data_IF_472109599376
#
_entry.id   IF_472109599376
#
_cell.length_a   1.000
_cell.length_b   1.000
_cell.length_c   1.000
_cell.angle_alpha   90.00
_cell.angle_beta   90.00
_cell.angle_gamma   90.00
#
_symmetry.space_group_name_H-M   'P 1'
#
loop_
_entity.id
_entity.type
_entity.pdbx_description
1 polymer ?
#
# COMPACT_ATOMS: atom_id res chain seq x y z
N UNK A 1 16.96 -19.09 -21.26
CA UNK A 1 16.63 -17.66 -20.70
C UNK A 1 17.65 -16.61 -21.95
N UNK A 2 17.48 -15.62 -22.72
CA UNK A 2 18.10 -14.76 -23.24
C UNK A 2 19.13 -14.30 -22.65
N UNK A 3 20.00 -13.94 -23.42
CA UNK A 3 21.50 -13.28 -23.37
C UNK A 3 21.17 -11.86 -21.83
N UNK A 4 20.34 -11.01 -22.28
CA UNK A 4 19.78 -9.83 -22.20
C UNK A 4 18.87 -10.19 -20.36
N UNK A 5 18.55 -10.90 -19.95
CA UNK A 5 18.13 -11.83 -18.98
C UNK A 5 18.88 -12.27 -17.76
N UNK A 6 19.95 -12.44 -18.20
CA UNK A 6 21.45 -13.19 -17.90
C UNK A 6 22.16 -11.75 -17.45
N UNK A 7 22.67 -10.92 -18.42
CA UNK A 7 22.64 -9.39 -17.51
C UNK A 7 22.00 -8.64 -16.86
N UNK A 8 21.04 -8.69 -16.97
CA UNK A 8 20.19 -7.90 -15.84
C UNK A 8 20.55 -8.70 -14.75
N UNK A 9 20.18 -9.76 -14.35
CA UNK A 9 20.49 -10.96 -13.05
C UNK A 9 21.43 -10.30 -12.56
N UNK A 10 22.58 -10.25 -13.34
CA UNK A 10 23.99 -10.24 -12.86
C UNK A 10 24.35 -8.57 -12.37
N UNK A 11 23.71 -7.57 -13.35
CA UNK A 11 23.83 -6.44 -12.98
C UNK A 11 22.76 -5.98 -11.60
N UNK A 12 22.05 -6.85 -11.65
CA UNK A 12 20.96 -6.40 -10.22
C UNK A 12 21.89 -7.11 -8.76
N UNK A 13 22.34 -8.54 -9.00
CA UNK A 13 23.31 -8.95 -7.75
C UNK A 13 24.65 -8.32 -7.71
N UNK A 14 25.25 -7.58 -8.54
CA UNK A 14 25.99 -6.59 -8.22
C UNK A 14 25.80 -5.11 -7.42
N UNK A 15 24.01 -4.77 -7.81
CA UNK A 15 24.00 -3.70 -7.35
C UNK A 15 23.73 -4.16 -6.08
N UNK A 16 23.17 -5.37 -5.61
CA UNK A 16 22.77 -5.80 -4.23
C UNK A 16 24.09 -6.17 -3.14
N UNK A 17 25.08 -6.54 -3.93
CA UNK A 17 26.51 -7.15 -3.44
C UNK A 17 26.88 -6.03 -2.76
N UNK A 18 27.43 -4.78 -3.19
CA UNK A 18 27.31 -3.33 -3.03
C UNK A 18 27.16 -2.89 -1.56
N UNK A 19 25.61 -3.17 -1.67
CA UNK A 19 24.65 -2.55 0.15
C UNK A 19 25.74 -3.55 0.90
N UNK A 20 25.99 -4.85 0.88
CA UNK A 20 26.78 -5.62 2.36
C UNK A 20 27.84 -5.36 2.63
N UNK A 21 28.50 -4.97 1.43
CA UNK A 21 30.44 -4.33 1.61
C UNK A 21 30.35 -3.28 2.32
N UNK A 22 29.65 -1.99 2.90
CA UNK A 22 29.61 -0.95 3.00
C UNK A 22 29.15 -0.82 4.56
N UNK A 23 28.18 -1.51 4.88
CA UNK A 23 27.21 -1.38 6.21
C UNK A 23 28.07 -2.30 7.50
N UNK A 24 29.14 -2.71 7.08
CA UNK A 24 30.12 -3.15 8.19
C UNK A 24 30.94 -2.17 8.71
N UNK A 25 31.00 -0.77 8.48
CA UNK A 25 31.71 0.33 8.91
C UNK A 25 30.97 1.49 9.90
N UNK A 26 29.39 1.54 10.02
CA UNK A 26 29.05 2.58 10.61
C UNK A 26 27.53 2.33 10.97
N UNK A 27 26.86 2.67 11.93
CA UNK A 27 25.72 2.51 12.88
C UNK A 27 24.85 3.10 11.43
N UNK A 28 24.14 1.76 10.51
CA UNK A 28 22.89 1.44 9.81
C UNK A 28 22.52 0.32 10.04
N UNK A 29 21.80 -0.31 11.15
CA UNK A 29 21.40 -1.64 11.59
C UNK A 29 20.21 -1.70 10.25
N UNK A 30 20.43 -2.94 9.90
CA UNK A 30 19.60 -3.65 8.73
C UNK A 30 18.97 -3.43 7.70
N UNK A 31 19.68 -4.48 6.49
CA UNK A 31 19.63 -5.20 5.44
C UNK A 31 21.06 -6.10 5.02
N UNK A 32 21.71 -6.85 5.76
CA UNK A 32 23.17 -7.24 5.40
C UNK A 32 22.80 -8.95 6.17
N UNK A 33 21.41 -9.29 5.90
CA UNK A 33 21.29 -10.83 6.02
C UNK A 33 20.52 -11.35 5.30
N UNK A 34 20.10 -10.78 4.32
CA UNK A 34 20.01 -11.55 3.35
C UNK A 34 20.41 -12.15 1.93
N UNK A 35 21.49 -10.95 1.19
CA UNK A 35 22.39 -11.29 0.58
C UNK A 35 23.58 -12.30 0.70
N UNK A 36 23.74 -12.79 1.85
CA UNK A 36 24.53 -13.49 2.61
C UNK A 36 24.51 -15.19 2.71
N UNK A 37 22.94 -15.62 2.30
CA UNK A 37 22.20 -16.88 2.19
C UNK A 37 22.35 -17.34 0.81
N UNK A 38 22.56 -16.75 -0.33
CA UNK A 38 22.28 -17.24 -1.45
C UNK A 38 23.47 -17.69 -2.28
N UNK A 39 24.64 -17.77 -1.72
CA UNK A 39 25.57 -18.69 -1.96
C UNK A 39 26.46 -18.91 -3.48
N UNK A 40 25.76 -17.86 -4.51
CA UNK A 40 25.62 -17.21 -5.61
C UNK A 40 26.77 -15.79 -6.10
N UNK A 41 28.31 -16.23 -5.83
CA UNK A 41 28.72 -14.91 -6.17
C UNK A 41 29.13 -14.88 -7.58
N UNK A 42 28.41 -14.16 -8.79
CA UNK A 42 28.38 -14.29 -10.13
C UNK A 42 29.73 -13.17 -9.89
N UNK A 43 30.68 -14.22 -11.14
CA UNK A 43 31.98 -13.75 -11.01
C UNK A 43 32.20 -12.62 -11.69
N UNK A 44 31.50 -11.59 -12.19
CA UNK A 44 31.28 -10.45 -13.28
C UNK A 44 32.61 -9.64 -12.62
N UNK A 45 33.94 -9.89 -13.43
CA UNK A 45 35.04 -8.69 -13.04
C UNK A 45 34.39 -7.95 -12.57
N UNK A 46 34.81 -6.12 -11.79
CA UNK A 46 34.26 -4.76 -11.84
C UNK A 46 34.77 -4.25 -13.39
N UNK A 47 35.62 -5.26 -14.24
CA UNK A 47 36.12 -4.19 -15.63
C UNK A 47 35.04 -4.04 -16.53
N UNK A 48 33.90 -5.24 -16.12
CA UNK A 48 33.12 -5.60 -17.62
C UNK A 48 31.82 -4.46 -17.36
N UNK A 49 32.01 -3.55 -15.97
CA UNK A 49 30.90 -2.89 -15.97
C UNK A 49 31.03 -0.90 -16.32
N UNK A 50 32.49 -1.07 -16.78
CA UNK A 50 33.08 0.66 -16.24
C UNK A 50 32.27 1.20 -17.80
N UNK A 51 31.88 0.44 -19.11
CA UNK A 51 31.78 0.33 -20.48
C UNK A 51 30.21 0.42 -21.02
N UNK A 52 29.45 0.60 -19.44
CA UNK A 52 28.08 0.72 -19.64
C UNK A 52 28.00 2.29 -19.92
N UNK A 53 26.79 2.87 -20.24
CA UNK A 53 26.56 3.88 -20.79
C UNK A 53 25.92 4.51 -19.37
N UNK A 54 26.25 5.68 -18.67
CA UNK A 54 25.83 6.43 -17.46
C UNK A 54 24.41 6.01 -17.50
N UNK A 55 23.50 5.64 -15.82
CA UNK A 55 22.52 5.17 -15.13
C UNK A 55 21.85 6.36 -14.88
N UNK A 56 20.49 6.30 -15.55
CA UNK A 56 19.68 7.41 -14.44
C UNK A 56 19.29 6.98 -13.37
N UNK A 57 19.11 7.54 -12.18
CA UNK A 57 18.31 7.25 -11.32
C UNK A 57 17.51 8.07 -10.65
N UNK A 58 16.13 7.97 -10.81
CA UNK A 58 14.86 8.72 -10.70
C UNK A 58 14.44 8.90 -9.65
N UNK A 59 13.61 10.17 -8.35
CA UNK A 59 13.83 9.72 -7.33
C UNK A 59 12.56 10.97 -6.98
N UNK A 60 11.96 10.63 -6.32
CA UNK A 60 10.64 11.89 -5.57
C UNK A 60 10.83 13.19 -4.63
N UNK A 61 10.84 13.59 -4.79
CA UNK A 61 10.89 15.14 -3.49
C UNK A 61 11.01 14.76 -2.04
N UNK A 62 12.10 14.40 -1.56
CA UNK A 62 12.22 14.26 -0.17
C UNK A 62 13.58 13.83 0.09
N UNK A 63 14.23 15.03 1.38
CA UNK A 63 15.49 15.18 1.63
C UNK A 63 15.91 13.47 1.92
N UNK A 64 15.13 12.76 2.08
CA UNK A 64 15.13 11.19 2.51
C UNK A 64 15.80 10.31 1.46
N UNK A 65 14.83 10.89 0.57
CA UNK A 65 15.06 9.83 -0.86
C UNK A 65 16.28 10.64 -1.59
N UNK A 66 16.64 11.70 -1.23
CA UNK A 66 17.57 12.68 -2.14
C UNK A 66 19.04 11.65 -1.48
N UNK A 67 19.02 11.67 -0.32
CA UNK A 67 20.24 11.09 0.45
C UNK A 67 20.27 9.27 0.42
N UNK A 68 19.50 8.94 0.18
CA UNK A 68 19.03 7.33 -0.14
C UNK A 68 19.99 7.51 -1.87
N UNK A 69 19.49 8.55 -3.17
CA UNK A 69 20.01 8.02 -4.03
C UNK A 69 21.29 8.41 -4.10
N UNK A 70 21.92 9.61 -3.24
CA UNK A 70 23.07 9.66 -3.45
C UNK A 70 24.32 8.95 -2.69
N UNK A 71 23.44 7.99 -1.84
CA UNK A 71 24.50 7.02 -1.41
C UNK A 71 24.67 6.24 -1.86
N UNK A 72 23.74 5.17 -3.07
CA UNK A 72 23.63 4.21 -3.68
C UNK A 72 24.45 4.79 -4.77
N UNK A 73 24.47 6.14 -5.60
CA UNK A 73 25.54 6.70 -6.16
C UNK A 73 26.85 6.63 -6.18
N UNK A 74 27.13 6.94 -5.07
CA UNK A 74 28.44 6.73 -4.45
C UNK A 74 29.12 5.07 -4.32
N UNK A 75 27.93 4.71 -3.64
CA UNK A 75 28.44 3.04 -3.78
C UNK A 75 28.26 2.43 -5.25
N UNK A 76 27.67 2.65 -5.77
CA UNK A 76 28.08 1.92 -7.51
C UNK A 76 29.05 2.40 -8.02
N UNK A 77 29.26 3.92 -7.58
CA UNK A 77 30.61 4.48 -8.75
C UNK A 77 32.36 3.83 -7.59
N UNK A 78 32.24 3.46 -6.29
CA UNK A 78 33.00 3.07 -5.42
C UNK A 78 33.27 1.46 -6.02
N UNK A 79 31.92 1.10 -6.26
CA UNK A 79 31.87 -1.00 -5.93
C UNK A 79 32.07 -1.15 -7.12
N UNK A 80 31.46 -0.47 -8.09
CA UNK A 80 31.08 -1.19 -9.30
C UNK A 80 31.85 -0.40 -11.02
N UNK A 81 32.31 0.85 -10.05
CA UNK A 81 32.73 2.08 -11.59
C UNK A 81 31.78 2.88 -11.75
N UNK A 82 30.74 2.91 -11.67
CA UNK A 82 29.24 2.78 -12.77
C UNK A 82 29.54 4.47 -12.58
N UNK A 83 28.49 5.40 -13.49
CA UNK A 83 28.41 6.88 -13.76
C UNK A 83 26.94 6.27 -13.39
N UNK A 84 26.17 7.71 -12.44
CA UNK A 84 24.91 7.44 -12.11
C UNK A 84 24.53 9.08 -12.43
N UNK A 85 23.57 9.26 -12.94
CA UNK A 85 23.29 10.86 -13.01
C UNK A 85 22.03 10.40 -11.82
N UNK A 86 21.28 11.68 -11.21
CA UNK A 86 20.33 11.75 -10.12
C UNK A 86 19.29 12.77 -10.97
N UNK A 87 18.01 12.13 -11.00
CA UNK A 87 16.87 13.16 -11.47
C UNK A 87 15.76 13.12 -10.41
N UNK A 88 15.47 14.49 -9.64
CA UNK A 88 14.28 14.50 -8.85
C UNK A 88 13.26 15.31 -9.11
N UNK A 89 12.07 14.74 -9.25
CA UNK A 89 10.58 15.17 -9.59
C UNK A 89 9.96 15.59 -8.42
N UNK A 90 8.72 16.03 -8.68
CA UNK A 90 7.50 16.34 -7.73
C UNK A 90 6.48 14.85 -8.34
N UNK A 91 5.66 14.65 -6.91
CA UNK A 91 4.79 13.51 -6.96
C UNK A 91 4.41 12.68 -7.97
N UNK A 92 3.52 14.08 -8.56
CA UNK A 92 2.55 13.47 -9.90
C UNK A 92 2.91 13.14 -10.82
N UNK A 93 4.41 13.81 -11.46
CA UNK A 93 5.06 13.90 -12.52
C UNK A 93 6.71 11.93 -12.10
N UNK A 94 7.00 12.68 -11.16
CA UNK A 94 7.20 10.82 -10.82
C UNK A 94 6.82 9.82 -10.64
N UNK A 95 4.93 9.73 -10.73
CA UNK A 95 4.34 8.75 -10.77
C UNK A 95 3.84 8.62 -11.86
N UNK A 96 4.16 9.82 -12.92
CA UNK A 96 3.40 9.55 -13.89
C UNK A 96 4.73 8.74 -14.88
N UNK A 97 6.12 9.28 -15.07
CA UNK A 97 7.39 8.58 -15.36
C UNK A 97 7.52 7.13 -14.80
N UNK A 98 7.18 6.74 -13.89
CA UNK A 98 7.11 5.47 -13.45
C UNK A 98 5.96 3.93 -14.05
N UNK A 99 4.45 4.71 -14.19
CA UNK A 99 3.87 4.45 -15.03
C UNK A 99 3.84 4.17 -16.33
N UNK A 100 4.73 5.39 -16.91
CA UNK A 100 4.93 4.81 -18.22
C UNK A 100 6.22 4.19 -18.62
N UNK A 101 6.89 3.84 -18.08
CA UNK A 101 8.47 2.90 -17.37
C UNK A 101 9.22 3.69 -18.39
N UNK A 102 9.18 4.81 -17.99
CA UNK A 102 10.60 5.99 -18.64
C UNK A 102 10.70 6.52 -18.24
N UNK A 103 11.73 4.87 -16.94
CA UNK A 103 13.02 5.28 -16.12
C UNK A 103 13.99 3.79 -16.65
N UNK A 104 15.31 4.39 -16.45
CA UNK A 104 16.25 2.89 -16.23
C UNK A 104 16.33 2.15 -14.54
N UNK A 105 16.31 3.13 -13.97
CA UNK A 105 16.47 2.38 -12.02
C UNK A 105 15.44 4.35 -11.87
N UNK A 106 14.57 3.53 -11.03
CA UNK A 106 13.87 4.62 -9.60
C UNK A 106 13.41 4.32 -8.75
N UNK A 107 13.74 4.70 -7.49
CA UNK A 107 13.39 5.04 -6.51
C UNK A 107 12.12 4.32 -5.98
N UNK A 108 11.58 2.78 -5.41
CA UNK A 108 10.43 2.98 -4.74
C UNK A 108 10.45 2.55 -3.54
N UNK A 109 8.98 2.24 -3.14
CA UNK A 109 8.67 2.29 -1.84
C UNK A 109 7.26 1.26 -1.76
N UNK A 110 7.11 0.71 -1.07
CA UNK A 110 5.75 0.28 -0.42
C UNK A 110 5.66 0.13 1.23
N UNK A 111 4.07 0.66 1.81
CA UNK A 111 3.72 0.49 2.90
C UNK A 111 2.81 -1.38 2.99
N UNK A 112 2.47 -2.10 4.24
CA UNK A 112 1.66 -2.61 3.61
C UNK A 112 -0.05 -2.60 4.21
N UNK A 113 -0.97 -2.87 3.60
CA UNK A 113 -1.83 -2.07 4.10
C UNK A 113 -2.58 -2.88 4.52
N UNK A 114 -2.30 -4.20 4.61
CA UNK A 114 -3.01 -5.30 5.70
C UNK A 114 -1.95 -5.92 5.95
N UNK A 115 -2.51 -6.82 7.32
CA UNK A 115 -1.69 -8.14 8.03
C UNK A 115 -1.24 -9.33 7.11
N UNK A 116 -0.63 -9.26 5.97
CA UNK A 116 -0.85 -10.66 5.00
C UNK A 116 0.55 -10.53 4.32
N UNK A 117 1.08 -11.22 3.76
CA UNK A 117 1.92 -11.13 2.82
C UNK A 117 1.55 -11.02 1.24
N UNK A 118 0.19 -11.42 0.77
CA UNK A 118 -0.05 -10.56 -0.44
C UNK A 118 -0.33 -9.46 -0.67
N UNK A 119 -0.11 -8.62 0.31
CA UNK A 119 0.15 -7.18 0.13
C UNK A 119 1.52 -6.86 -0.90
N UNK A 120 2.34 -7.37 -0.80
CA UNK A 120 3.76 -7.19 -1.18
C UNK A 120 4.00 -7.94 -2.62
N UNK A 121 3.41 -9.42 -2.27
CA UNK A 121 3.59 -10.29 -3.73
C UNK A 121 2.60 -10.08 -4.84
N UNK A 122 0.87 -9.87 -4.95
CA UNK A 122 0.25 -9.56 -5.73
C UNK A 122 0.23 -8.38 -6.61
N UNK A 123 1.19 -7.29 -6.20
CA UNK A 123 1.35 -5.89 -6.66
C UNK A 123 2.51 -6.13 -8.16
N UNK A 124 3.20 -7.03 -8.33
CA UNK A 124 4.12 -7.88 -9.07
C UNK A 124 3.64 -8.61 -10.03
N UNK A 125 2.65 -8.95 -10.01
CA UNK A 125 1.95 -9.73 -11.14
C UNK A 125 1.57 -9.14 -12.58
N UNK A 126 1.88 -10.13 -13.82
CA UNK A 126 1.48 -9.44 -14.98
C UNK A 126 0.39 -8.04 -15.16
N UNK A 127 1.03 -7.17 -15.49
CA UNK A 127 -0.16 -6.33 -16.10
C UNK A 127 -1.03 -5.42 -14.73
N UNK A 128 -0.50 -5.37 -13.17
CA UNK A 128 -0.85 -4.76 -11.95
C UNK A 128 -0.08 -3.38 -12.56
N UNK A 129 -1.22 -2.58 -11.70
CA UNK A 129 -1.31 -1.00 -12.00
C UNK A 129 0.05 -0.66 -11.11
N UNK A 130 0.57 -1.26 -10.17
CA UNK A 130 1.02 -0.93 -9.03
C UNK A 130 2.59 -2.21 -9.34
N UNK A 131 2.54 -2.44 -10.58
CA UNK A 131 3.84 -3.35 -11.23
C UNK A 131 4.77 -2.22 -12.05
N UNK A 132 5.20 -1.47 -11.00
CA UNK A 132 6.26 -0.45 -11.68
C UNK A 132 7.27 -0.74 -13.07
N UNK A 133 7.67 -1.68 -12.19
CA UNK A 133 9.05 -2.51 -12.94
C UNK A 133 8.57 -2.91 -14.39
N UNK A 134 7.58 -3.53 -14.80
CA UNK A 134 6.57 -3.74 -15.76
C UNK A 134 7.60 -5.44 -15.66
N UNK A 135 7.94 -5.30 -14.68
CA UNK A 135 8.46 -7.31 -14.85
C UNK A 135 7.36 -8.03 -14.77
N UNK A 136 7.68 -9.48 -15.66
CA UNK A 136 6.70 -10.29 -15.80
C UNK A 136 7.01 -11.58 -15.84
N UNK A 137 6.49 -12.76 -15.02
CA UNK A 137 6.62 -14.15 -15.05
C UNK A 137 5.39 -14.82 -14.53
N UNK A 138 5.01 -16.07 -15.63
CA UNK A 138 3.88 -16.25 -16.33
C UNK A 138 3.92 -17.27 -14.66
N UNK A 139 4.97 -17.90 -14.44
CA UNK A 139 4.99 -18.82 -13.04
C UNK A 139 4.57 -18.05 -11.84
N UNK A 140 5.37 -16.87 -11.58
CA UNK A 140 4.73 -15.95 -11.01
C UNK A 140 3.38 -15.91 -10.12
N UNK A 141 2.85 -15.63 -11.75
CA UNK A 141 1.35 -15.01 -11.72
C UNK A 141 0.62 -16.37 -11.74
N UNK A 142 0.68 -17.37 -11.98
CA UNK A 142 0.06 -18.80 -11.68
C UNK A 142 0.20 -19.14 -9.84
N UNK A 143 1.20 -18.35 -9.41
CA UNK A 143 1.35 -18.84 -7.98
C UNK A 143 0.73 -18.12 -6.91
N UNK A 144 0.62 -16.70 -7.37
CA UNK A 144 -0.44 -15.33 -6.86
C UNK A 144 -1.65 -15.97 -7.16
N UNK A 145 -2.22 -16.68 -8.25
CA UNK A 145 -3.46 -16.66 -8.59
C UNK A 145 -3.89 -17.97 -7.54
N UNK A 146 -3.22 -18.84 -7.14
CA UNK A 146 -2.90 -20.14 -6.37
C UNK A 146 -3.43 -19.47 -5.18
N UNK A 147 -2.11 -18.33 -4.15
CA UNK A 147 -2.64 -17.93 -3.27
C UNK A 147 -3.93 -17.36 -3.34
N UNK A 148 -4.19 -16.96 -4.14
CA UNK A 148 -5.52 -15.91 -4.04
C UNK A 148 -6.88 -16.89 -4.31
N UNK A 149 -6.77 -17.93 -4.51
CA UNK A 149 -8.05 -19.13 -5.04
C UNK A 149 -7.98 -20.20 -3.66
N UNK A 150 -7.36 -20.02 -3.20
CA UNK A 150 -6.98 -21.91 -2.04
C UNK A 150 -7.55 -20.78 -0.57
N UNK A 151 -8.69 -22.08 -0.18
CA UNK A 151 -9.22 -21.88 1.07
C UNK A 151 -7.92 -22.49 2.03
N UNK A 152 -7.38 -23.21 1.96
CA UNK A 152 -6.34 -24.27 2.42
C UNK A 152 -4.96 -23.48 2.34
N UNK A 153 -4.70 -23.46 4.22
CA UNK A 153 -3.37 -22.19 4.59
C UNK A 153 -2.33 -22.66 3.88
N UNK A 154 -2.52 -23.81 4.36
CA UNK A 154 -0.65 -24.45 3.69
C UNK A 154 -0.59 -24.80 2.13
N UNK A 155 -1.66 -24.87 1.44
CA UNK A 155 -1.16 -24.44 -0.34
C UNK A 155 -1.11 -23.10 -0.38
N UNK A 156 -1.94 -21.81 0.36
CA UNK A 156 -1.38 -20.89 -0.15
C UNK A 156 -0.47 -19.77 0.69
N UNK A 157 0.08 -20.09 2.03
CA UNK A 157 1.22 -19.99 1.85
C UNK A 157 2.62 -20.58 1.55
N UNK A 158 2.45 -21.63 1.24
CA UNK A 158 3.61 -22.63 -0.18
C UNK A 158 3.31 -21.76 -1.24
N UNK A 159 2.64 -21.96 -1.67
CA UNK A 159 2.74 -20.86 -3.17
C UNK A 159 3.10 -19.29 -2.98
N UNK A 160 2.20 -18.53 -1.84
CA UNK A 160 3.12 -17.45 -1.56
C UNK A 160 4.91 -17.42 -1.39
N UNK A 161 5.12 -18.55 -0.93
CA UNK A 161 6.71 -18.58 -0.73
C UNK A 161 7.32 -19.01 -1.83
N UNK A 162 6.58 -19.38 -2.62
CA UNK A 162 7.41 -20.49 -3.91
C UNK A 162 7.74 -18.73 -4.83
N UNK A 163 6.16 -18.25 -5.06
CA UNK A 163 6.10 -16.70 -5.49
C UNK A 163 7.31 -16.03 -5.25
N UNK A 164 7.60 -15.65 -3.95
CA UNK A 164 8.82 -14.89 -2.66
C UNK A 164 9.75 -15.27 -3.46
N UNK A 165 9.95 -16.38 -3.79
CA UNK A 165 11.58 -17.10 -4.13
C UNK A 165 11.80 -16.96 -5.83
N UNK A 166 10.84 -16.75 -6.25
CA UNK A 166 10.86 -16.38 -8.02
C UNK A 166 11.53 -15.00 -7.51
N UNK A 167 10.56 -14.07 -7.04
CA UNK A 167 10.62 -12.37 -6.85
C UNK A 167 12.53 -11.72 -6.53
N UNK A 168 12.87 -12.81 -5.51
CA UNK A 168 13.96 -12.94 -4.92
C UNK A 168 15.37 -13.40 -5.38
N UNK A 169 15.03 -14.02 -6.59
CA UNK A 169 15.79 -14.39 -7.57
C UNK A 169 15.64 -13.84 -8.81
N UNK A 170 14.98 -13.56 -9.07
CA UNK A 170 14.68 -12.48 -10.50
C UNK A 170 15.16 -10.82 -10.10
N UNK A 171 15.27 -10.65 -9.08
CA UNK A 171 15.44 -9.22 -8.42
C UNK A 171 14.83 -8.26 -9.32
N UNK A 172 13.37 -7.95 -9.91
CA UNK A 172 12.54 -6.75 -10.58
C UNK A 172 12.59 -5.84 -8.98
N UNK A 173 13.50 -5.24 -8.04
CA UNK A 173 13.13 -5.15 -7.12
C UNK A 173 14.62 -4.81 -6.18
N UNK A 174 15.18 -4.31 -5.68
CA UNK A 174 16.46 -4.04 -4.96
C UNK A 174 16.17 -3.68 -3.64
N UNK A 175 15.59 -4.00 -2.31
CA UNK A 175 15.52 -3.81 -1.94
C UNK A 175 16.44 -3.31 -0.58
N UNK A 176 16.03 -2.20 -0.45
CA UNK A 176 17.17 -0.46 0.27
C UNK A 176 17.06 -1.15 2.01
N UNK A 177 16.36 -1.05 2.47
CA UNK A 177 15.71 -0.67 3.78
C UNK A 177 14.36 -1.04 4.09
N UNK A 178 13.70 -1.32 5.71
CA UNK A 178 12.68 -0.91 5.93
C UNK A 178 12.48 0.57 6.53
N UNK A 179 10.82 0.85 6.16
CA UNK A 179 10.95 2.30 6.91
C UNK A 179 10.92 2.61 8.37
N UNK A 180 11.36 3.44 8.91
CA UNK A 180 11.94 3.23 10.38
C UNK A 180 10.82 5.04 10.57
N UNK A 181 9.92 4.56 11.47
CA UNK A 181 9.32 6.39 12.45
C UNK A 181 9.91 6.99 13.72
N UNK A 182 10.65 7.79 13.31
CA UNK A 182 10.88 8.34 15.06
C UNK A 182 9.96 9.32 15.66
N UNK A 183 9.68 8.97 16.69
CA UNK A 183 8.68 9.81 17.44
C UNK A 183 9.41 10.82 18.55
N UNK A 184 9.28 11.85 18.81
CA UNK A 184 9.65 12.53 20.46
C UNK A 184 8.15 12.75 21.10
N UNK A 185 7.74 11.68 22.37
CA UNK A 185 7.21 12.06 23.45
C UNK A 185 7.52 12.61 24.68
N UNK A 186 6.21 13.62 25.05
CA UNK A 186 7.07 14.38 26.08
C UNK A 186 6.27 13.35 27.55
N UNK A 187 5.48 12.16 27.59
CA UNK A 187 5.21 10.92 28.16
C UNK A 187 4.20 11.55 28.80
N UNK A 188 3.40 12.50 28.38
CA UNK A 188 2.07 13.03 28.93
C UNK A 188 0.93 12.12 28.31
N UNK A 189 0.74 11.92 26.87
CA UNK A 189 -0.21 11.00 26.38
C UNK A 189 0.11 8.94 26.50
N UNK A 190 -0.58 9.11 27.11
CA UNK A 190 -0.80 7.56 27.48
C UNK A 190 -1.22 6.61 25.99
N UNK A 191 -1.50 5.20 25.75
CA UNK A 191 -2.05 4.42 25.52
C UNK A 191 -2.52 5.11 23.45
N UNK A 192 -1.95 5.79 23.35
CA UNK A 192 -1.68 6.57 21.90
C UNK A 192 -1.32 4.97 21.00
N UNK A 193 -1.99 4.36 19.94
CA UNK A 193 -1.55 3.36 19.21
C UNK A 193 -0.52 4.03 17.93
N UNK A 194 0.54 3.40 17.53
CA UNK A 194 1.36 3.35 16.21
C UNK A 194 0.60 1.93 14.97
N UNK A 195 -0.23 2.38 14.26
CA UNK A 195 -0.50 0.85 13.64
C UNK A 195 0.64 0.59 12.62
N UNK A 196 0.90 -0.78 12.77
CA UNK A 196 1.83 -1.76 12.64
C UNK A 196 1.97 -1.82 11.59
N UNK A 197 1.29 -1.14 10.29
CA UNK A 197 1.76 -1.25 9.15
C UNK A 197 2.32 -0.12 8.55
N UNK A 198 0.89 0.78 8.30
CA UNK A 198 1.12 2.18 7.68
C UNK A 198 1.94 3.08 8.46
N UNK A 199 2.11 2.56 9.98
CA UNK A 199 2.18 3.67 10.50
C UNK A 199 1.72 5.17 11.32
N UNK A 200 0.44 4.88 11.05
CA UNK A 200 -0.27 5.89 11.58
C UNK A 200 -0.72 6.22 12.78
N UNK A 201 -0.66 7.06 13.48
CA UNK A 201 -1.13 7.55 14.86
C UNK A 201 -2.51 7.47 15.45
N UNK A 202 -2.99 6.85 16.03
CA UNK A 202 -4.21 7.06 17.02
C UNK A 202 -4.26 6.85 17.86
N UNK A 203 -5.26 8.08 18.18
CA UNK A 203 -5.79 8.85 19.53
C UNK A 203 -6.66 7.93 19.88
N UNK A 204 -7.62 7.59 19.44
CA UNK A 204 -8.49 6.82 19.73
C UNK A 204 -8.44 6.48 21.55
N UNK A 205 -7.62 5.75 21.95
CA UNK A 205 -7.33 5.46 23.12
C UNK A 205 -6.61 5.84 23.78
N UNK A 206 -5.96 7.12 23.30
CA UNK A 206 -5.54 7.72 23.98
C UNK A 206 -5.55 8.02 25.58
N UNK A 207 -4.91 8.61 26.63
CA UNK A 207 -5.89 9.20 27.63
C UNK A 207 -4.18 10.31 28.11
N UNK A 208 -4.87 11.40 29.03
CA UNK A 208 -3.63 12.52 29.19
C UNK A 208 -4.63 13.06 30.31
N UNK A 209 -3.48 13.75 31.45
CA UNK A 209 -4.05 14.11 32.71
C UNK A 209 -4.23 15.79 32.09
N UNK A 210 -4.98 16.06 32.99
CA UNK A 210 -5.79 17.57 32.51
C UNK A 210 -6.67 17.79 30.95
N UNK A 211 -6.92 19.36 31.14
CA UNK A 211 -8.27 19.29 30.26
C UNK A 211 -7.46 20.08 29.08
N UNK A 212 -5.88 20.00 28.92
CA UNK A 212 -5.40 20.86 28.02
C UNK A 212 -5.54 19.47 26.26
N UNK A 213 -5.45 20.01 25.27
CA UNK A 213 -5.25 19.25 24.05
C UNK A 213 -4.47 18.05 24.07
N UNK A 214 -4.15 17.28 23.50
CA UNK A 214 -3.47 16.74 22.50
C UNK A 214 -2.53 17.31 21.34
N UNK A 215 -1.31 17.61 21.61
CA UNK A 215 -0.64 18.22 20.20
C UNK A 215 -0.20 17.63 19.42
N UNK A 216 -0.39 17.05 18.31
CA UNK A 216 0.22 15.94 17.49
C UNK A 216 1.15 17.04 16.36
N UNK A 217 1.94 16.58 15.76
CA UNK A 217 2.72 17.33 14.98
C UNK A 217 2.42 16.08 13.64
N UNK A 218 1.48 16.60 12.96
CA UNK A 218 1.65 15.87 11.68
C UNK A 218 2.48 15.55 10.35
N UNK A 219 3.16 16.73 10.71
CA UNK A 219 4.36 16.69 9.42
C UNK A 219 4.06 17.24 8.17
N UNK A 220 2.97 17.01 7.53
CA UNK A 220 2.32 18.13 6.46
C UNK A 220 1.41 18.57 6.43
N UNK A 221 0.28 19.49 5.91
CA UNK A 221 -0.79 19.94 5.87
C UNK A 221 -1.31 18.62 5.08
N UNK A 222 -2.72 17.98 4.80
CA UNK A 222 -3.06 17.55 4.57
C UNK A 222 -3.71 17.47 2.70
N UNK A 223 -3.22 17.11 1.70
CA UNK A 223 -4.14 17.77 0.36
C UNK A 223 -5.68 17.35 0.60
N UNK A 224 -5.78 16.52 1.02
CA UNK A 224 -7.37 16.63 1.41
C UNK A 224 -7.51 15.45 2.45
N UNK A 225 -8.60 15.69 2.47
CA UNK A 225 -9.36 14.47 4.08
C UNK A 225 -10.80 14.10 4.05
N UNK A 226 -10.48 14.03 2.18
CA UNK A 226 -11.44 12.99 1.86
C UNK A 226 -11.39 11.49 1.42
N UNK A 227 -11.91 10.46 2.22
CA UNK A 227 -11.40 9.34 2.36
C UNK A 227 -11.29 8.87 0.86
N UNK A 228 -12.11 9.04 -0.03
CA UNK A 228 -11.74 8.03 -1.30
C UNK A 228 -10.57 8.96 -2.83
N UNK A 229 -10.16 10.06 -1.75
CA UNK A 229 -8.99 10.96 -2.68
C UNK A 229 -7.82 10.78 -1.86
N UNK A 230 -7.95 10.62 -0.39
CA UNK A 230 -6.58 10.65 -0.10
C UNK A 230 -5.73 9.78 -0.45
N UNK A 231 -4.20 9.83 -0.72
CA UNK A 231 -3.70 8.58 -0.91
C UNK A 231 -2.12 9.09 -0.08
N UNK A 232 -2.16 9.75 0.73
CA UNK A 232 -1.11 9.88 1.97
C UNK A 232 -1.19 9.89 3.46
N UNK A 233 -0.23 9.71 4.12
CA UNK A 233 -0.40 8.65 5.59
C UNK A 233 -0.81 9.81 6.59
N UNK A 234 -0.77 11.82 5.99
CA UNK A 234 -0.95 12.60 7.26
C UNK A 234 -2.40 13.09 6.90
N UNK A 235 -2.94 13.01 5.50
CA UNK A 235 -4.10 12.92 5.68
C UNK A 235 -5.55 11.35 6.34
N UNK A 236 -4.80 10.64 6.17
CA UNK A 236 -5.35 9.28 6.53
C UNK A 236 -5.17 9.14 8.34
N UNK A 237 -4.01 9.88 8.92
CA UNK A 237 -3.90 10.01 10.49
C UNK A 237 -5.17 10.87 10.70
N UNK A 238 -5.84 11.93 9.98
CA UNK A 238 -6.78 13.03 10.77
C UNK A 238 -7.81 12.11 10.14
N UNK A 239 -8.19 11.38 8.79
CA UNK A 239 -9.72 11.06 8.46
C UNK A 239 -9.72 9.49 9.08
N UNK A 240 -8.94 8.60 9.80
CA UNK A 240 -9.55 7.19 10.44
C UNK A 240 -9.84 8.03 12.04
N UNK A 241 -9.82 9.67 12.69
CA UNK A 241 -10.92 10.10 13.64
C UNK A 241 -11.53 10.64 13.36
N UNK A 242 -11.84 10.89 12.27
CA UNK A 242 -13.20 11.43 11.87
C UNK A 242 -14.25 10.43 11.03
N UNK A 243 -13.99 9.37 10.90
CA UNK A 243 -14.75 8.28 10.07
C UNK A 243 -14.28 7.08 10.13
N UNK A 244 -15.39 6.09 10.56
CA UNK A 244 -15.21 4.42 11.35
C UNK A 244 -15.97 4.23 10.06
N UNK A 245 -14.76 2.85 9.52
CA UNK A 245 -15.57 2.00 8.84
C UNK A 245 -16.12 0.84 9.08
N UNK A 246 -16.20 -0.17 8.37
CA UNK A 246 -17.33 -1.70 8.70
C UNK A 246 -16.41 -2.22 9.74
N UNK A 247 -15.45 -2.04 10.03
CA UNK A 247 -14.45 -2.35 11.04
C UNK A 247 -13.10 -1.49 11.27
N UNK A 248 -12.77 -1.91 12.51
CA UNK A 248 -11.82 -0.73 13.17
C UNK A 248 -10.55 -1.13 13.46
N UNK A 249 -9.50 -0.89 13.93
CA UNK A 249 -8.30 -1.48 14.63
C UNK A 249 -8.52 -1.27 16.47
N UNK A 250 -8.46 -1.88 17.31
CA UNK A 250 -7.90 -1.79 18.30
C UNK A 250 -7.12 -0.80 18.77
N UNK A 251 -6.56 -1.27 19.96
CA UNK A 251 -5.20 -1.03 20.81
C UNK A 251 -4.08 -1.97 20.49
N UNK A 252 -4.38 -2.83 20.47
CA UNK A 252 -3.06 -4.19 19.91
C UNK A 252 -3.49 -4.39 18.62
N UNK A 253 -3.59 -3.49 17.27
CA UNK A 253 -3.82 -3.40 16.31
C UNK A 253 -4.59 -4.63 15.64
N UNK A 254 -5.53 -5.38 16.64
CA UNK A 254 -6.20 -6.11 16.32
C UNK A 254 -7.40 -5.72 15.28
N UNK A 255 -8.24 -6.19 14.44
CA UNK A 255 -9.04 -6.18 13.67
C UNK A 255 -10.81 -6.48 14.53
N UNK A 256 -11.69 -5.43 15.21
CA UNK A 256 -13.18 -4.94 15.70
C UNK A 256 -13.62 -4.55 14.83
N UNK A 257 -15.00 -4.81 15.52
CA UNK A 257 -16.53 -4.33 14.56
C UNK A 257 -16.51 -2.59 14.98
N UNK A 258 -16.67 -1.99 14.06
CA UNK A 258 -16.15 -0.72 13.13
C UNK A 258 -18.14 -0.18 13.57
N UNK A 259 -18.88 0.43 12.57
CA UNK A 259 -19.93 0.39 12.09
C UNK A 259 -20.41 -0.45 11.97
N UNK A 260 -20.41 -2.02 11.61
CA UNK A 260 -20.68 -3.38 11.20
C UNK A 260 -20.82 -3.74 13.23
N UNK A 261 -21.36 -4.21 13.57
CA UNK A 261 -21.47 -5.31 14.88
C UNK A 261 -21.02 -6.31 14.75
N UNK A 262 -21.50 -6.73 13.39
CA UNK A 262 -20.44 -8.47 13.12
C UNK A 262 -21.46 -8.55 11.71
N UNK A 263 -20.63 -9.77 11.12
CA UNK A 263 -20.68 -10.12 9.88
C UNK A 263 -20.54 -11.50 9.80
N UNK A 264 -21.32 -12.31 8.55
CA UNK A 264 -21.66 -13.51 8.42
C UNK A 264 -20.78 -13.67 7.03
N UNK A 265 -20.24 -14.71 7.21
CA UNK A 265 -19.47 -15.33 5.67
C UNK A 265 -20.09 -16.47 4.89
N UNK A 266 -20.02 -16.69 3.51
CA UNK A 266 -20.60 -17.92 3.17
C UNK A 266 -19.70 -19.19 3.00
N UNK A 267 -20.19 -20.13 3.24
CA UNK A 267 -19.06 -21.46 3.10
C UNK A 267 -18.16 -21.30 2.05
N UNK A 268 -17.96 -21.04 0.62
CA UNK A 268 -17.19 -20.69 -0.21
C UNK A 268 -16.24 -19.37 0.28
N UNK A 269 -16.54 -18.72 1.22
CA UNK A 269 -16.03 -17.32 1.70
C UNK A 269 -15.98 -16.13 0.72
N UNK A 270 -16.77 -15.83 -0.25
CA UNK A 270 -17.33 -15.28 -1.39
C UNK A 270 -18.31 -14.13 -0.85
N UNK A 271 -19.27 -14.54 -0.18
CA UNK A 271 -20.35 -13.65 0.42
C UNK A 271 -20.20 -12.70 1.74
N UNK A 272 -20.08 -12.25 1.83
CA UNK A 272 -20.24 -11.28 3.63
C UNK A 272 -21.37 -10.42 3.71
N UNK A 273 -22.10 -10.96 4.73
CA UNK A 273 -22.83 -9.70 5.28
C UNK A 273 -22.83 -9.13 6.45
N UNK A 274 -22.07 -7.21 6.42
CA UNK A 274 -22.25 -7.01 7.14
C UNK A 274 -23.49 -6.56 8.00
N UNK A 275 -23.53 -6.32 9.21
CA UNK A 275 -24.91 -5.98 10.07
C UNK A 275 -24.45 -4.61 10.40
N UNK A 276 -25.09 -3.63 10.21
CA UNK A 276 -24.42 -2.09 10.68
C UNK A 276 -25.33 -1.74 12.34
N UNK A 277 -24.37 -1.25 13.37
CA UNK A 277 -25.61 -0.58 13.97
C UNK A 277 -26.18 0.72 14.20
N UNK A 278 -26.96 0.11 15.52
CA UNK A 278 -28.10 0.68 15.17
C UNK A 278 -27.66 2.17 15.83
N UNK A 279 -27.20 2.64 16.57
CA UNK A 279 -26.46 4.23 17.19
C UNK A 279 -25.48 4.49 16.03
N UNK A 280 -25.22 3.96 15.29
CA UNK A 280 -24.30 4.74 14.38
C UNK A 280 -24.96 6.10 13.72
N UNK A 281 -24.08 6.90 14.20
CA UNK A 281 -24.94 8.34 13.38
C UNK A 281 -23.90 9.11 12.85
N UNK A 282 -24.23 10.02 11.88
CA UNK A 282 -22.90 11.05 11.80
C UNK A 282 -23.04 12.36 12.28
N UNK A 283 -22.12 13.02 12.08
CA UNK A 283 -21.99 14.55 13.14
C UNK A 283 -23.54 14.92 13.09
N UNK A 284 -24.09 15.46 12.25
CA UNK A 284 -25.75 15.89 11.94
C UNK A 284 -26.40 15.08 12.63
N UNK A 285 -26.21 13.80 13.31
CA UNK A 285 -27.48 13.29 13.65
C UNK A 285 -27.85 12.13 12.79
N UNK A 286 -27.90 12.29 11.57
CA UNK A 286 -28.74 11.73 10.42
C UNK A 286 -28.22 9.98 10.80
N UNK A 287 -28.64 9.32 10.88
CA UNK A 287 -27.95 7.91 11.06
C UNK A 287 -27.27 6.85 9.28
N UNK A 288 -26.18 6.51 9.82
CA UNK A 288 -25.27 5.48 9.17
C UNK A 288 -26.08 4.79 8.40
N UNK A 289 -26.22 4.30 6.92
CA UNK A 289 -27.13 3.36 6.77
C UNK A 289 -25.89 2.49 5.22
N UNK A 290 -26.26 1.70 5.23
CA UNK A 290 -25.63 0.42 4.13
C UNK A 290 -25.03 1.28 2.57
N UNK A 291 -26.08 2.46 1.85
CA UNK A 291 -26.14 2.73 1.30
C UNK A 291 -24.53 3.81 1.15
N UNK A 292 -24.53 4.55 2.36
CA UNK A 292 -23.25 5.42 2.27
C UNK A 292 -22.12 4.68 1.95
N UNK A 293 -22.19 3.70 2.20
CA UNK A 293 -20.85 2.88 2.14
C UNK A 293 -20.52 1.98 0.47
N UNK A 294 -21.93 1.61 0.10
CA UNK A 294 -22.09 1.61 -1.70
C UNK A 294 -22.10 2.73 -2.21
N UNK A 295 -22.67 3.62 -2.14
CA UNK A 295 -22.11 4.95 -2.46
C UNK A 295 -20.64 5.37 -2.53
N UNK A 296 -19.98 5.50 -1.29
CA UNK A 296 -18.32 5.45 -1.26
C UNK A 296 -17.59 5.14 -2.20
N UNK A 297 -17.96 3.52 -2.24
CA UNK A 297 -16.72 2.52 -3.24
C UNK A 297 -17.23 2.91 -4.12
N UNK A 298 -18.87 2.74 -4.65
CA UNK A 298 -18.88 2.68 -6.31
C UNK A 298 -18.20 4.59 -6.77
N UNK A 299 -18.32 5.51 -5.85
CA UNK A 299 -17.62 6.65 -6.02
C UNK A 299 -15.94 6.31 -6.38
N UNK A 300 -15.46 5.54 -5.49
CA UNK A 300 -14.20 5.49 -5.17
C UNK A 300 -13.33 5.07 -6.55
N UNK A 301 -14.31 3.98 -7.11
CA UNK A 301 -14.03 3.12 -8.03
C UNK A 301 -14.20 3.85 -9.71
N UNK A 302 -15.10 4.71 -9.96
CA UNK A 302 -15.47 5.72 -10.83
C UNK A 302 -14.42 6.17 -11.13
N UNK A 303 -13.75 6.20 -12.51
CA UNK A 303 -12.48 6.63 -13.09
C UNK A 303 -12.64 8.09 -13.07
N UNK A 304 -13.94 8.70 -13.23
CA UNK A 304 -13.71 10.01 -12.95
C UNK A 304 -13.33 10.70 -11.73
N UNK A 305 -13.50 9.95 -11.21
CA UNK A 305 -12.93 10.39 -9.49
C UNK A 305 -11.85 10.39 -9.06
N UNK A 306 -10.64 9.83 -10.03
CA UNK A 306 -9.72 9.15 -10.12
C UNK A 306 -8.90 9.09 -9.22
N UNK A 307 -9.45 8.46 -8.12
CA UNK A 307 -8.58 7.78 -6.95
C UNK A 307 -7.97 6.57 -6.75
N UNK A 308 -6.78 6.67 -6.57
CA UNK A 308 -4.89 6.70 -6.36
C UNK A 308 -5.28 5.22 -5.66
N UNK A 309 -6.18 5.24 -4.96
CA UNK A 309 -6.34 3.63 -3.43
C UNK A 309 -7.28 3.19 -3.88
N UNK A 310 -7.85 3.15 -5.21
CA UNK A 310 -9.32 2.33 -5.96
C UNK A 310 -9.11 1.03 -6.05
N UNK A 311 -7.82 0.70 -6.19
CA UNK A 311 -6.95 -0.90 -6.03
C UNK A 311 -7.69 -1.28 -5.01
N UNK A 312 -7.57 -0.86 -3.67
CA UNK A 312 -7.58 -1.35 -2.44
C UNK A 312 -9.54 -2.17 -2.21
N UNK A 313 -10.46 -2.25 -3.21
CA UNK A 313 -11.90 -2.20 -3.25
C UNK A 313 -11.95 -3.43 -4.14
N UNK A 314 -10.11 -3.67 -5.30
CA UNK A 314 -10.97 -4.63 -6.57
C UNK A 314 -10.77 -5.97 -6.05
N UNK A 315 -10.85 -6.09 -4.90
CA UNK A 315 -11.41 -7.63 -4.14
C UNK A 315 -12.92 -8.16 -4.21
N UNK A 316 -13.35 -7.23 -4.48
CA UNK A 316 -14.89 -6.98 -4.76
C UNK A 316 -15.14 -7.30 -6.08
N UNK A 317 -16.40 -7.97 -6.19
CA UNK A 317 -16.74 -8.65 -7.30
C UNK A 317 -16.87 -6.98 -8.49
N UNK A 318 -16.09 -7.53 -9.23
CA UNK A 318 -16.29 -6.38 -11.11
C UNK A 318 -15.57 -5.36 -10.61
N UNK A 319 -14.86 -4.83 -9.18
CA UNK A 319 -14.55 -3.75 -8.98
C UNK A 319 -13.31 -3.49 -10.14
N UNK A 320 -12.42 -4.02 -10.63
CA UNK A 320 -11.37 -3.82 -10.96
C UNK A 320 -11.95 -3.63 -13.01
N UNK A 321 -12.88 -3.95 -13.24
CA UNK A 321 -13.80 -4.05 -14.44
C UNK A 321 -13.94 -2.53 -14.31
N UNK A 322 -14.72 -2.45 -13.34
CA UNK A 322 -15.66 -0.82 -13.26
C UNK A 322 -14.60 0.16 -13.33
N UNK A 323 -13.39 0.39 -12.38
CA UNK A 323 -12.16 0.89 -12.55
C UNK A 323 -11.31 0.86 -13.80
N UNK A 324 -11.46 0.27 -14.44
CA UNK A 324 -11.13 -0.08 -16.09
C UNK A 324 -11.81 0.31 -17.11
N UNK A 325 -13.29 1.21 -16.69
CA UNK A 325 -14.09 1.89 -17.57
C UNK A 325 -15.17 0.72 -18.20
N UNK A 326 -14.96 -0.95 -17.69
CA UNK A 326 -15.30 -1.97 -19.09
C UNK A 326 -16.84 -1.96 -18.59
N UNK A 327 -16.78 -1.81 -16.96
CA UNK A 327 -18.54 -2.24 -16.69
C UNK A 327 -18.98 -1.07 -15.63
N UNK A 328 -20.32 -1.04 -15.42
CA UNK A 328 -20.75 0.39 -14.99
C UNK A 328 -20.69 0.28 -13.11
N UNK A 329 -20.50 1.13 -12.66
CA UNK A 329 -20.21 1.01 -11.67
C UNK A 329 -21.18 0.12 -10.46
N UNK A 330 -22.47 0.42 -10.97
CA UNK A 330 -23.66 -0.41 -10.34
C UNK A 330 -23.91 -1.63 -10.66
N UNK A 331 -22.87 -2.13 -11.37
CA UNK A 331 -22.74 -3.12 -11.69
C UNK A 331 -21.73 -3.91 -10.48
N UNK A 332 -20.73 -3.51 -9.42
CA UNK A 332 -20.45 -3.90 -8.45
C UNK A 332 -20.79 -4.95 -7.59
N UNK A 333 -20.70 -5.71 -7.01
CA UNK A 333 -20.73 -7.00 -6.24
C UNK A 333 -21.41 -6.42 -5.12
N UNK A 334 -21.91 -4.94 -4.82
CA UNK A 334 -22.36 -4.90 -3.31
C UNK A 334 -24.22 -4.19 -3.51
N UNK A 335 -24.53 -5.05 -2.47
CA UNK A 335 -26.17 -4.15 -2.54
C UNK A 335 -26.54 -4.53 -0.90
N UNK A 336 -27.19 -3.20 -0.76
CA UNK A 336 -28.38 -2.84 0.42
C UNK A 336 -28.77 -3.97 0.49
N UNK A 337 -28.93 -4.90 1.74
CA UNK A 337 -30.72 -5.69 1.79
C UNK A 337 -31.38 -4.84 2.41
N UNK A 338 -31.48 -4.11 3.69
CA UNK A 338 -31.88 -2.92 4.38
C UNK A 338 -30.68 -1.64 4.52
N UNK A 339 -31.88 -0.93 5.45
CA UNK A 339 -30.69 0.47 5.84
C UNK A 339 -29.65 -0.02 6.74
N UNK A 340 -29.72 -1.30 7.42
CA UNK A 340 -28.75 -1.99 8.10
C UNK A 340 -27.82 -3.16 8.08
N UNK A 341 -28.33 -3.71 6.77
CA UNK A 341 -27.32 -4.87 6.12
C UNK A 341 -26.87 -4.50 4.91
N UNK A 342 -25.40 -4.59 4.61
CA UNK A 342 -24.86 -4.48 3.84
C UNK A 342 -24.04 -5.95 3.15
N UNK A 343 -24.34 -6.43 1.43
CA UNK A 343 -23.73 -7.65 1.23
C UNK A 343 -22.85 -7.48 0.01
N UNK A 344 -21.80 -8.23 0.39
CA UNK A 344 -20.80 -7.89 -0.44
C UNK A 344 -20.37 -9.01 -1.29
N UNK A 345 -20.48 -9.40 -2.41
CA UNK A 345 -19.89 -10.61 -2.86
C UNK A 345 -18.14 -10.32 -3.06
N UNK A 346 -17.18 -10.75 -3.29
CA UNK A 346 -15.98 -10.78 -3.43
C UNK A 346 -15.79 -11.46 -4.65
N UNK A 347 -14.49 -11.04 -5.49
CA UNK A 347 -13.90 -11.64 -7.01
C UNK A 347 -13.46 -13.46 -6.55
N UNK A 348 -13.07 -13.28 -5.49
CA UNK A 348 -12.03 -14.35 -4.71
C UNK A 348 -12.30 -14.54 -2.85
N UNK A 349 -11.81 -15.66 -2.35
CA UNK A 349 -12.07 -15.87 -1.27
C UNK A 349 -10.62 -14.65 -0.52
N UNK A 350 -11.32 -13.72 0.67
CA UNK A 350 -10.36 -13.27 1.05
C UNK A 350 -9.88 -12.96 2.29
N UNK A 351 -9.16 -14.20 3.20
CA UNK A 351 -8.94 -13.75 4.68
C UNK A 351 -8.93 -12.56 5.39
N UNK A 352 -8.33 -11.89 4.75
CA UNK A 352 -7.95 -10.47 5.18
C UNK A 352 -9.29 -9.30 4.92
N UNK A 353 -10.06 -9.23 4.09
CA UNK A 353 -11.18 -8.95 4.08
C UNK A 353 -11.68 -7.80 4.67
N UNK A 354 -11.52 -7.96 6.35
CA UNK A 354 -12.03 -7.02 7.42
C UNK A 354 -10.88 -6.33 7.80
N UNK A 355 -9.88 -6.46 7.26
CA UNK A 355 -8.69 -5.34 6.69
C UNK A 355 -8.71 -4.15 6.53
N UNK A 356 -9.38 -4.98 5.22
CA UNK A 356 -9.38 -3.68 3.75
C UNK A 356 -10.68 -3.08 4.29
N UNK A 357 -11.81 -3.36 5.01
CA UNK A 357 -13.08 -2.40 5.15
C UNK A 357 -12.74 -1.66 6.47
N UNK A 358 -11.30 -1.68 7.27
CA UNK A 358 -11.07 -0.72 7.90
C UNK A 358 -9.61 0.07 7.59
N UNK A 359 -9.80 0.02 6.22
CA UNK A 359 -9.01 1.11 5.28
C UNK A 359 -9.40 2.57 4.97
N UNK A 360 -8.93 3.42 5.19
CA UNK A 360 -9.76 5.03 4.82
C UNK A 360 -10.49 5.14 3.67
N UNK A 361 -9.87 4.19 2.53
CA UNK A 361 -10.66 4.36 1.29
C UNK A 361 -11.94 3.60 0.83
N UNK A 362 -12.31 2.82 1.87
CA UNK A 362 -13.56 2.20 2.15
C UNK A 362 -14.46 2.12 3.47
N UNK A 363 -14.09 4.03 3.49
CA UNK A 363 -14.56 4.46 4.88
C UNK A 363 -16.22 4.99 4.42
N UNK A 364 -17.29 4.77 4.98
CA UNK A 364 -18.75 5.21 4.29
C UNK A 364 -18.37 6.98 4.00
N UNK A 365 -18.89 7.72 2.87
CA UNK A 365 -19.86 8.85 2.82
C UNK A 365 -20.85 9.53 2.35
N UNK A 366 -21.29 10.21 2.54
CA UNK A 366 -22.84 10.77 2.47
C UNK A 366 -23.13 11.48 0.96
N UNK A 367 -23.75 10.65 -0.01
CA UNK A 367 -24.02 11.68 -1.36
C UNK A 367 -24.56 13.11 -1.12
N UNK A 368 -25.23 13.03 -0.10
CA UNK A 368 -25.92 14.55 -0.08
C UNK A 368 -25.07 15.60 0.40
N UNK A 369 -24.04 15.14 0.78
CA UNK A 369 -23.18 16.30 1.38
C UNK A 369 -21.85 16.04 -0.02
N UNK A 370 -21.57 14.74 -0.25
CA UNK A 370 -20.08 15.07 -1.25
C UNK A 370 -20.47 16.04 -2.42
N UNK A 371 -22.30 15.41 -2.94
CA UNK A 371 -22.68 15.98 -4.34
C UNK A 371 -22.99 17.18 -3.64
N UNK A 372 -23.30 18.11 -3.14
CA UNK A 372 -23.63 19.71 -2.92
C UNK A 372 -21.96 20.13 -3.62
N UNK A 373 -21.07 20.02 -2.76
CA UNK A 373 -19.60 20.22 -2.50
C UNK A 373 -18.34 19.54 -3.42
N UNK A 374 -18.82 18.90 -4.51
CA UNK A 374 -17.47 17.86 -5.06
C UNK A 374 -16.25 17.97 -4.61
N UNK A 375 -15.80 19.49 -5.15
CA UNK A 375 -14.07 19.67 -4.79
C UNK A 375 -13.82 20.00 -3.70
N UNK A 376 -14.50 20.49 -2.26
CA UNK A 376 -14.49 20.85 -1.30
C UNK A 376 -14.93 20.65 -0.33
N UNK A 377 -16.38 19.77 -0.35
CA UNK A 377 -16.80 19.25 0.86
C UNK A 377 -16.02 18.63 2.02
N UNK A 378 -14.95 17.96 1.99
CA UNK A 378 -13.70 16.91 2.92
C UNK A 378 -12.83 18.38 3.20
N UNK A 379 -12.50 19.38 2.51
CA UNK A 379 -11.58 20.37 2.79
C UNK A 379 -12.21 22.09 3.29
N UNK A 380 -13.18 22.05 3.67
CA UNK A 380 -14.00 23.33 4.48
C UNK A 380 -15.26 22.85 4.80
N UNK A 381 -14.76 22.57 6.17
CA UNK A 381 -15.95 21.82 6.92
C UNK A 381 -16.50 23.33 7.84
N UNK A 382 -17.94 23.58 7.16
CA UNK A 382 -18.22 24.75 7.65
C UNK A 382 -19.03 24.83 9.33
#
# INVERSE_FOLDING_TARGET
MSMKKRFSIVLCLLLVLSFVTTACGGTATTAATTAAAAGETTTAAPAELKDLPSLKLIYNTSSGHQLIAETVQAMWKESLGLDVTLENSEWAVFQETRNNGDFQVSRHGWLGDYTDPMTFLDMWTTGNGQNNSKWSNADYDKLIATAKSSNDPAVRMQAMHDAEKILMTELPILPVYYYTNVWLDNGKVKNYVHDALLGHMMFTWATKEGDDPILYHLGATPATLDPQLNNATDGADVIQHLFVGLTMKDEKNAIVPGVASKWDISDDGLTWTFHLRDDAVWSDGKPVVADNFIYAWKRALDPATGSEYAYQIFYVKNAQKINAGELKVDELGVKAIDDKTLEVTLESATPYFTQLTAFPTLFPVREDVVSKNPESWANSPK
#
